data_IF_758095792613
#
_entry.id   IF_758095792613
#
_cell.length_a   1.000
_cell.length_b   1.000
_cell.length_c   1.000
_cell.angle_alpha   90.00
_cell.angle_beta   90.00
_cell.angle_gamma   90.00
#
_symmetry.space_group_name_H-M   'P 1'
#
loop_
_entity.id
_entity.type
_entity.pdbx_description
1 polymer ?
#
# COMPACT_ATOMS: atom_id res chain seq x y z
N UNK A 1 -15.89 -23.43 0.28
CA UNK A 1 -15.71 -22.49 1.37
C UNK A 1 -15.40 -21.39 -0.17
N UNK A 2 -16.01 -19.96 -0.18
CA UNK A 2 -15.76 -18.67 -0.90
C UNK A 2 -14.60 -18.83 -0.63
N UNK A 3 -13.51 -18.65 -1.53
CA UNK A 3 -12.74 -17.48 -1.99
C UNK A 3 -12.76 -16.03 -2.22
N UNK A 4 -12.17 -15.06 -1.73
CA UNK A 4 -12.60 -13.66 -1.85
C UNK A 4 -11.62 -12.75 -2.43
N UNK A 5 -10.91 -12.47 -3.85
CA UNK A 5 -10.34 -12.18 -4.31
C UNK A 5 -10.40 -10.30 -4.09
N UNK A 6 -8.81 -9.76 -3.51
CA UNK A 6 -8.91 -8.40 -3.48
C UNK A 6 -7.55 -8.00 -4.29
N UNK A 7 -7.95 -7.12 -5.27
CA UNK A 7 -6.82 -6.06 -6.06
C UNK A 7 -6.39 -4.95 -5.53
N UNK A 8 -5.59 -4.56 -4.76
CA UNK A 8 -4.76 -3.27 -4.31
C UNK A 8 -4.09 -2.66 -4.98
N UNK A 9 -4.67 -1.54 -5.30
CA UNK A 9 -3.76 -0.51 -6.16
C UNK A 9 -3.23 0.78 -5.61
N UNK A 10 -2.12 0.84 -5.70
CA UNK A 10 -1.30 1.77 -3.99
C UNK A 10 -0.01 1.87 -4.11
N UNK A 11 0.59 3.33 -3.84
CA UNK A 11 1.74 3.89 -3.80
C UNK A 11 2.18 3.84 -2.38
N UNK A 12 3.39 3.14 -1.77
CA UNK A 12 3.94 3.34 -0.48
C UNK A 12 3.55 4.73 0.04
N UNK A 13 4.10 5.62 -0.87
CA UNK A 13 4.27 7.31 -0.43
C UNK A 13 3.53 8.58 -0.14
N UNK A 14 1.99 7.34 -0.98
CA UNK A 14 0.49 8.11 -0.46
C UNK A 14 0.29 7.84 0.85
N UNK A 15 -0.33 8.79 1.76
CA UNK A 15 -0.59 8.61 3.04
C UNK A 15 -1.96 8.21 3.06
N UNK A 16 -2.97 8.15 2.35
CA UNK A 16 -4.02 7.75 2.16
C UNK A 16 -3.98 5.98 1.96
N UNK A 17 -2.68 5.77 0.64
CA UNK A 17 -2.49 4.27 0.52
C UNK A 17 -2.34 3.56 2.23
N UNK A 18 -1.93 4.16 2.48
CA UNK A 18 -1.23 3.35 3.89
C UNK A 18 -2.17 3.70 5.06
N UNK A 19 -2.92 4.42 5.79
CA UNK A 19 -4.35 4.72 6.25
C UNK A 19 -5.61 3.50 5.27
N UNK A 20 -5.51 3.77 4.17
CA UNK A 20 -6.44 2.50 3.60
C UNK A 20 -5.96 1.07 3.79
N UNK A 21 -5.09 0.85 4.16
CA UNK A 21 -3.99 -0.36 4.33
C UNK A 21 -4.15 -0.87 5.47
N UNK A 22 -4.23 0.01 7.28
CA UNK A 22 -4.50 -0.16 7.82
C UNK A 22 -5.82 -0.60 7.96
N UNK A 23 -6.67 -0.14 7.68
CA UNK A 23 -8.13 -0.18 7.35
C UNK A 23 -8.93 -1.36 6.74
N UNK A 24 -7.98 -1.68 5.35
CA UNK A 24 -8.32 -3.11 4.29
C UNK A 24 -8.32 -4.11 5.53
N UNK A 25 -7.08 -4.07 6.24
CA UNK A 25 -6.33 -5.27 7.19
C UNK A 25 -7.63 -5.69 8.52
N UNK A 26 -8.13 -4.20 8.59
CA UNK A 26 -8.68 -4.53 10.03
C UNK A 26 -10.09 -4.87 9.91
N UNK A 27 -10.73 -4.77 8.30
CA UNK A 27 -12.12 -5.08 7.58
C UNK A 27 -12.19 -6.63 7.23
N UNK A 28 -11.12 -7.03 6.90
CA UNK A 28 -10.64 -8.72 6.64
C UNK A 28 -10.51 -9.63 7.74
N UNK A 29 -9.61 -8.88 8.84
CA UNK A 29 -9.85 -9.77 10.23
C UNK A 29 -11.15 -9.37 11.00
N UNK A 30 -11.82 -8.42 10.77
CA UNK A 30 -13.29 -8.32 11.05
C UNK A 30 -14.22 -9.40 10.69
N UNK A 31 -14.01 -9.25 9.03
CA UNK A 31 -14.57 -10.38 8.95
C UNK A 31 -14.84 -11.79 8.76
N UNK A 32 -13.17 -12.10 8.92
CA UNK A 32 -12.97 -13.71 9.31
C UNK A 32 -13.51 -13.86 10.65
N UNK A 33 -13.77 -13.15 11.62
CA UNK A 33 -13.75 -13.15 12.75
C UNK A 33 -15.62 -13.39 13.21
N UNK A 34 -16.14 -12.38 12.45
CA UNK A 34 -17.78 -12.00 12.54
C UNK A 34 -18.64 -12.49 11.55
N UNK A 35 -18.44 -13.33 10.24
CA UNK A 35 -18.93 -13.06 8.84
C UNK A 35 -18.77 -15.16 8.76
N UNK A 36 -17.36 -15.28 8.70
CA UNK A 36 -16.62 -16.65 8.12
C UNK A 36 -15.21 -16.86 8.26
N UNK A 37 -15.25 -17.57 9.51
CA UNK A 37 -13.34 -17.93 9.83
C UNK A 37 -12.87 -18.99 8.74
N UNK A 38 -13.75 -19.30 7.75
CA UNK A 38 -13.30 -20.58 7.14
C UNK A 38 -13.09 -20.16 5.77
N UNK A 39 -13.64 -18.50 5.00
CA UNK A 39 -13.82 -18.08 3.67
C UNK A 39 -12.33 -17.79 3.73
N UNK A 40 -11.69 -17.69 1.95
CA UNK A 40 -10.10 -17.55 1.85
C UNK A 40 -10.26 -16.11 1.51
N UNK A 41 -9.36 -14.84 1.72
CA UNK A 41 -9.74 -13.80 1.47
C UNK A 41 -8.04 -13.81 1.12
N UNK A 42 -7.40 -13.76 -0.59
CA UNK A 42 -6.47 -13.38 -1.00
C UNK A 42 -6.33 -12.01 -1.34
N UNK A 43 -4.96 -11.08 -1.55
CA UNK A 43 -4.69 -10.18 -1.96
C UNK A 43 -3.75 -10.25 -3.01
N UNK A 44 -4.00 -9.28 -3.95
CA UNK A 44 -2.84 -8.72 -5.37
C UNK A 44 -2.40 -7.57 -5.30
N UNK A 45 -1.36 -6.90 -5.37
CA UNK A 45 -0.91 -5.39 -4.67
C UNK A 45 -0.72 -5.02 -6.33
N UNK A 46 -0.85 -4.37 -6.86
CA UNK A 46 -0.70 -3.51 -8.16
C UNK A 46 0.21 -2.50 -7.90
N UNK A 47 1.50 -2.20 -8.64
CA UNK A 47 2.31 -0.68 -8.34
C UNK A 47 1.17 0.48 -9.23
N UNK A 48 1.64 1.21 -8.49
CA UNK A 48 1.53 2.56 -9.08
C UNK A 48 2.11 3.76 -8.16
N UNK A 49 2.55 4.85 -9.53
CA UNK A 49 3.17 5.67 -8.72
C UNK A 49 2.75 6.93 -9.38
N UNK A 50 2.57 8.00 -7.94
CA UNK A 50 1.95 9.17 -8.00
C UNK A 50 2.45 10.32 -9.03
N UNK A 51 3.88 10.00 -8.47
CA UNK A 51 4.94 10.70 -9.56
C UNK A 51 6.24 10.44 -9.69
N UNK A 52 6.20 9.16 -10.73
CA UNK A 52 7.70 8.36 -11.29
C UNK A 52 8.55 9.57 -11.18
N UNK A 53 8.22 10.58 -11.50
CA UNK A 53 9.84 11.48 -11.71
C UNK A 53 9.90 12.60 -10.36
N UNK A 54 9.48 12.02 -9.31
CA UNK A 54 9.92 12.73 -7.61
C UNK A 54 11.32 12.02 -7.47
N UNK A 55 12.35 13.39 -7.58
CA UNK A 55 13.56 13.80 -7.10
C UNK A 55 13.87 12.99 -5.87
N UNK A 56 15.12 12.47 -5.53
CA UNK A 56 14.98 12.11 -3.81
C UNK A 56 15.80 13.57 -3.17
N UNK A 57 14.61 13.73 -2.15
CA UNK A 57 14.70 14.90 -1.32
C UNK A 57 13.87 14.87 0.03
N UNK A 58 13.96 15.86 1.09
CA UNK A 58 13.10 15.21 2.37
C UNK A 58 11.88 15.52 1.92
N UNK A 59 10.73 14.65 2.72
CA UNK A 59 9.23 14.83 2.24
C UNK A 59 9.11 16.21 2.93
N UNK A 60 9.73 16.95 3.95
CA UNK A 60 9.01 18.24 4.23
C UNK A 60 9.14 19.11 2.84
N UNK A 61 10.05 18.94 2.24
CA UNK A 61 10.57 19.80 0.85
C UNK A 61 9.57 20.22 -0.21
N UNK A 62 9.21 18.10 -0.19
CA UNK A 62 8.40 18.53 -1.33
C UNK A 62 6.70 18.76 -0.91
N UNK A 63 6.47 18.16 0.43
CA UNK A 63 4.98 19.32 1.06
C UNK A 63 5.49 20.52 0.89
N UNK A 64 6.45 21.43 1.17
CA UNK A 64 6.65 22.48 0.51
C UNK A 64 6.21 23.03 -0.71
N UNK A 65 7.23 22.20 -1.62
CA UNK A 65 6.85 22.86 -2.86
C UNK A 65 5.69 22.74 -3.63
N UNK A 66 4.80 21.86 -3.12
CA UNK A 66 3.50 21.37 -2.91
C UNK A 66 2.42 22.31 -2.69
N UNK A 67 2.49 23.02 -1.65
CA UNK A 67 1.10 24.11 -1.13
C UNK A 67 1.89 25.54 -0.22
N UNK A 68 3.25 25.47 -0.30
CA UNK A 68 3.64 26.37 0.53
C UNK A 68 4.55 26.40 1.57
N UNK A 69 5.26 27.04 2.08
CA UNK A 69 6.38 26.53 3.34
C UNK A 69 5.23 26.80 4.86
N UNK A 70 4.59 28.24 4.65
CA UNK A 70 3.33 28.90 5.64
C UNK A 70 2.15 27.67 5.65
N UNK A 71 2.01 26.69 4.55
CA UNK A 71 1.11 25.48 4.55
C UNK A 71 1.81 23.96 5.20
N UNK A 72 2.61 24.06 5.64
CA UNK A 72 3.24 22.72 5.99
C UNK A 72 2.90 22.33 7.30
N UNK A 73 2.81 23.37 8.21
CA UNK A 73 2.13 23.21 9.62
C UNK A 73 0.74 22.29 9.80
N UNK A 74 0.26 22.97 8.39
CA UNK A 74 -1.29 22.50 8.55
C UNK A 74 -1.65 21.21 8.23
N UNK A 75 -0.63 20.90 7.16
CA UNK A 75 -0.89 19.84 6.37
C UNK A 75 -0.56 18.60 6.93
N UNK A 76 0.73 18.84 7.89
CA UNK A 76 1.09 17.83 8.83
C UNK A 76 0.32 18.18 9.86
N UNK A 77 -0.21 18.75 10.34
CA UNK A 77 -1.63 18.28 11.59
C UNK A 77 -3.38 17.81 10.66
N UNK A 78 -3.20 17.89 9.70
CA UNK A 78 -4.14 17.61 9.06
C UNK A 78 -3.87 15.98 9.01
N UNK A 79 -3.08 15.51 8.77
CA UNK A 79 -2.30 14.48 8.01
C UNK A 79 -2.49 13.41 9.12
N UNK A 80 -2.07 13.91 10.19
CA UNK A 80 -1.60 13.35 11.93
C UNK A 80 -3.26 13.40 12.59
N UNK A 81 -4.06 13.79 12.43
CA UNK A 81 -5.30 14.10 13.24
C UNK A 81 -6.00 12.82 12.41
N UNK A 82 -5.80 12.60 10.88
CA UNK A 82 -6.24 11.19 10.39
C UNK A 82 -6.03 9.65 10.92
N UNK A 83 -4.20 9.93 10.87
CA UNK A 83 -3.51 8.98 11.57
C UNK A 83 -3.72 8.84 12.81
N UNK A 84 -3.96 9.43 13.89
CA UNK A 84 -4.29 9.39 15.29
C UNK A 84 -6.03 8.62 15.27
N UNK A 85 -6.25 8.51 14.31
CA UNK A 85 -8.13 8.25 14.15
C UNK A 85 -7.76 6.29 14.08
N UNK A 86 -6.62 5.93 13.76
CA UNK A 86 -6.24 4.62 13.10
C UNK A 86 -5.04 4.26 14.63
N UNK A 87 -4.51 4.58 15.58
CA UNK A 87 -3.75 4.63 16.65
C UNK A 87 -2.60 4.81 16.24
N UNK A 88 -1.92 5.66 14.97
CA UNK A 88 -0.93 5.54 14.56
C UNK A 88 -0.30 7.28 14.85
N UNK A 89 1.14 8.04 14.25
CA UNK A 89 1.58 8.75 14.01
C UNK A 89 2.58 9.39 13.35
N UNK A 90 2.21 10.06 12.23
CA UNK A 90 2.99 10.37 10.69
C UNK A 90 4.63 10.88 11.33
N UNK A 91 5.72 10.30 11.02
CA UNK A 91 7.16 11.08 10.64
C UNK A 91 7.29 11.47 9.75
N UNK A 92 7.29 12.90 10.08
CA UNK A 92 7.78 13.74 8.79
C UNK A 92 9.40 13.86 8.22
N UNK A 93 10.20 13.20 8.83
CA UNK A 93 11.34 13.27 8.57
C UNK A 93 11.72 12.41 7.17
N UNK A 94 10.57 11.57 7.05
CA UNK A 94 10.88 10.66 5.95
C UNK A 94 11.69 11.30 4.63
N UNK A 95 12.69 10.52 4.14
CA UNK A 95 12.80 10.74 2.46
C UNK A 95 12.31 10.70 1.00
N UNK A 96 11.40 11.49 0.16
CA UNK A 96 10.80 10.61 -0.80
C UNK A 96 11.10 10.54 -1.56
N UNK A 97 10.97 10.36 -2.80
CA UNK A 97 11.50 9.73 -4.34
C UNK A 97 10.69 8.73 -5.25
N UNK A 98 11.84 8.61 -6.11
CA UNK A 98 10.66 7.63 -6.60
C UNK A 98 10.73 6.27 -6.11
N UNK A 99 9.35 5.68 -6.29
CA UNK A 99 8.92 4.10 -5.10
C UNK A 99 9.17 2.69 -6.11
N UNK A 100 9.67 2.87 -7.24
CA UNK A 100 9.74 1.58 -8.45
C UNK A 100 10.76 0.61 -7.48
N UNK A 101 11.99 0.83 -6.72
CA UNK A 101 11.98 -0.20 -6.14
C UNK A 101 11.32 -0.84 -4.73
N UNK A 102 10.89 -0.38 -4.24
CA UNK A 102 9.64 -0.29 -3.13
C UNK A 102 8.64 -1.19 -3.85
N UNK A 103 7.97 -0.91 -5.19
CA UNK A 103 7.31 -1.90 -6.00
C UNK A 103 8.14 -3.04 -6.26
N UNK A 104 8.98 -3.06 -6.43
CA UNK A 104 10.02 -4.30 -7.04
C UNK A 104 9.85 -5.18 -5.85
N UNK A 105 10.10 -4.40 -4.48
CA UNK A 105 10.19 -5.40 -3.48
C UNK A 105 8.54 -5.82 -2.86
N UNK A 106 7.97 -5.30 -3.44
CA UNK A 106 6.65 -6.05 -2.92
C UNK A 106 6.32 -7.27 -3.73
N UNK A 107 6.54 -7.00 -5.09
CA UNK A 107 6.75 -8.44 -6.19
C UNK A 107 7.60 -9.83 -5.63
N UNK A 108 8.62 -9.49 -4.92
CA UNK A 108 9.52 -10.09 -4.26
C UNK A 108 8.47 -11.02 -3.48
N UNK A 109 8.09 -9.78 -2.19
CA UNK A 109 7.74 -10.56 -1.74
C UNK A 109 6.42 -11.24 -2.29
N UNK A 110 5.59 -10.68 -2.94
CA UNK A 110 4.46 -12.06 -3.85
C UNK A 110 5.31 -13.31 -4.05
N UNK A 111 6.02 -13.86 -4.95
CA UNK A 111 7.04 -14.68 -4.84
C UNK A 111 7.03 -15.52 -3.26
N UNK A 112 7.19 -14.88 -2.60
CA UNK A 112 7.69 -15.34 -1.18
C UNK A 112 6.12 -16.15 -0.29
N UNK A 113 4.65 -15.37 -0.90
CA UNK A 113 3.74 -15.04 0.02
C UNK A 113 3.63 -13.91 1.15
N UNK A 114 4.41 -13.14 0.56
CA UNK A 114 4.75 -11.93 2.18
C UNK A 114 4.08 -10.61 1.39
N UNK A 115 3.80 -10.52 0.47
CA UNK A 115 3.12 -9.53 -0.14
C UNK A 115 2.62 -8.16 0.46
N UNK A 116 1.89 -8.61 0.80
CA UNK A 116 1.04 -7.76 1.64
C UNK A 116 2.15 -7.49 3.39
N UNK A 117 2.51 -8.18 3.78
CA UNK A 117 3.54 -7.72 4.92
C UNK A 117 4.53 -6.60 4.33
N UNK A 118 5.56 -7.31 3.15
CA UNK A 118 6.60 -6.16 2.90
C UNK A 118 5.55 -5.14 2.41
N UNK A 119 4.82 -4.66 1.77
CA UNK A 119 3.77 -3.18 1.34
C UNK A 119 3.60 -2.73 2.95
N UNK A 120 3.35 -3.36 3.87
CA UNK A 120 2.45 -2.97 5.15
C UNK A 120 4.16 -2.02 5.93
N UNK A 121 5.24 -2.91 5.54
CA UNK A 121 6.35 -2.92 6.47
C UNK A 121 7.11 -1.68 5.59
N UNK A 122 7.31 -1.55 4.56
CA UNK A 122 7.62 -0.47 3.51
C UNK A 122 7.49 0.95 3.96
N UNK A 123 5.35 0.47 3.95
CA UNK A 123 4.92 1.80 4.61
C UNK A 123 4.60 2.35 5.92
N UNK A 124 5.16 1.25 6.69
CA UNK A 124 5.88 1.48 7.96
C UNK A 124 6.95 2.32 8.46
N UNK A 125 7.59 2.21 7.58
CA UNK A 125 9.34 2.02 7.40
C UNK A 125 9.09 4.12 7.23
N UNK A 126 8.72 4.22 6.10
CA UNK A 126 8.06 5.64 5.51
C UNK A 126 7.42 6.71 6.61
N UNK A 127 6.24 5.97 6.86
CA UNK A 127 5.45 6.98 7.61
C UNK A 127 5.49 6.69 9.08
N UNK A 128 6.27 5.89 9.73
CA UNK A 128 6.04 5.80 11.07
C UNK A 128 7.48 6.53 11.49
N UNK A 129 8.48 5.34 11.16
CA UNK A 129 9.88 5.28 11.04
C UNK A 129 10.81 6.42 10.86
N UNK A 130 10.12 7.26 9.37
CA UNK A 130 10.75 8.21 8.81
C UNK A 130 12.25 7.84 7.75
N UNK A 131 11.96 6.76 7.44
CA UNK A 131 12.80 5.86 6.24
C UNK A 131 12.77 6.61 5.36
N UNK A 132 13.96 6.16 4.24
CA UNK A 132 13.99 6.51 2.99
C UNK A 132 13.54 5.90 2.14
N UNK A 133 12.66 5.95 1.13
CA UNK A 133 11.79 5.29 0.18
C UNK A 133 12.95 4.92 -1.14
N UNK A 134 14.08 5.18 -1.07
CA UNK A 134 14.94 5.39 -2.26
C UNK A 134 16.33 5.01 -1.57
N UNK A 135 16.32 4.14 -0.39
CA UNK A 135 17.13 3.78 0.10
C UNK A 135 17.48 1.84 0.06
N UNK A 136 18.20 1.18 -0.52
CA UNK A 136 17.74 0.04 -0.45
C UNK A 136 18.73 -0.47 0.70
N UNK A 137 19.10 -0.10 2.09
CA UNK A 137 19.11 -0.28 3.05
C UNK A 137 18.37 -0.53 4.06
N UNK A 138 17.37 0.91 3.92
CA UNK A 138 15.99 0.92 4.53
C UNK A 138 14.86 -0.18 3.43
N UNK A 139 14.89 -0.05 2.73
CA UNK A 139 13.97 -1.25 1.87
C UNK A 139 14.24 -3.02 2.45
N UNK A 140 15.64 -2.93 2.13
CA UNK A 140 16.13 -4.54 3.00
C UNK A 140 15.36 -4.66 4.38
N UNK A 141 15.81 -3.36 5.27
CA UNK A 141 15.49 -3.90 6.63
C UNK A 141 14.20 -3.60 6.75
N UNK A 142 12.73 -3.15 5.67
CA UNK A 142 11.44 -3.34 6.06
C UNK A 142 11.39 -4.58 4.87
N UNK A 143 12.17 -5.31 4.20
CA UNK A 143 11.66 -6.71 4.31
C UNK A 143 12.11 -8.05 4.57
N UNK A 144 13.26 -7.32 5.71
CA UNK A 144 13.57 -8.74 6.88
C UNK A 144 12.13 -8.90 7.82
N UNK A 145 11.75 -7.08 8.07
CA UNK A 145 10.76 -7.29 9.08
C UNK A 145 9.74 -7.95 8.47
N UNK A 146 9.33 -8.30 7.12
CA UNK A 146 8.57 -8.94 6.68
C UNK A 146 8.32 -10.19 6.44
N UNK A 147 9.38 -10.57 7.46
CA UNK A 147 10.28 -11.76 7.08
C UNK A 147 10.71 -12.72 5.79
N UNK A 148 11.10 -11.57 5.21
CA UNK A 148 12.44 -12.23 3.81
C UNK A 148 13.48 -12.21 4.43
N UNK A 149 14.41 -12.68 3.41
CA UNK A 149 15.44 -13.03 3.54
C UNK A 149 16.51 -11.95 3.08
N UNK A 150 17.39 -11.68 4.10
CA UNK A 150 17.98 -10.37 3.85
C UNK A 150 18.74 -10.69 2.75
N UNK A 151 19.40 -11.34 2.44
CA UNK A 151 20.19 -11.51 1.11
C UNK A 151 19.67 -11.44 -0.12
N UNK A 152 18.39 -12.34 -0.18
CA UNK A 152 17.47 -12.06 -1.52
C UNK A 152 16.76 -10.68 -1.92
N UNK A 153 16.69 -10.02 -0.46
CA UNK A 153 16.08 -8.80 -1.03
C UNK A 153 17.10 -7.72 -1.47
N UNK A 154 18.33 -8.11 -0.99
CA UNK A 154 20.01 -7.31 -1.22
C UNK A 154 19.86 -7.24 -2.66
N UNK A 155 20.04 -8.80 -3.18
CA UNK A 155 20.48 -9.45 -4.43
C UNK A 155 18.88 -8.59 -5.42
N UNK A 156 17.80 -8.89 -5.06
CA UNK A 156 17.19 -8.51 -6.25
C UNK A 156 17.21 -7.24 -6.30
N UNK A 157 16.75 -5.51 -5.38
CA UNK A 157 17.55 -4.90 -5.27
C UNK A 157 18.94 -4.51 -5.75
N UNK A 158 19.89 -5.23 -6.04
CA UNK A 158 21.09 -4.71 -6.68
C UNK A 158 20.59 -4.84 -8.25
N UNK A 159 20.14 -5.72 -9.01
CA UNK A 159 19.60 -6.44 -10.09
C UNK A 159 18.22 -5.24 -10.31
N UNK A 160 17.75 -5.89 -11.53
CA UNK A 160 16.59 -4.79 -12.15
C UNK A 160 15.36 -6.01 -11.82
N UNK A 161 15.47 -7.31 -11.29
CA UNK A 161 14.67 -8.19 -11.49
C UNK A 161 12.63 -7.48 -10.99
N UNK A 162 12.03 -7.89 -11.77
CA UNK A 162 10.63 -7.39 -11.37
C UNK A 162 10.41 -6.07 -12.22
N UNK A 163 11.40 -5.53 -12.54
CA UNK A 163 11.56 -4.59 -13.05
C UNK A 163 10.32 -3.59 -13.90
N UNK A 164 10.41 -4.38 -15.03
CA UNK A 164 9.65 -4.64 -16.44
C UNK A 164 8.26 -4.57 -16.06
N UNK A 165 8.18 -5.55 -14.98
CA UNK A 165 6.69 -5.91 -14.50
C UNK A 165 6.28 -4.75 -13.53
N UNK A 166 6.82 -4.22 -12.71
CA UNK A 166 6.22 -2.83 -12.20
C UNK A 166 5.91 -1.45 -13.21
N UNK A 167 7.20 -1.58 -14.07
CA UNK A 167 6.70 -0.51 -14.82
C UNK A 167 5.56 -0.52 -15.56
N UNK A 168 5.26 -1.49 -16.43
CA UNK A 168 4.31 -2.15 -17.17
C UNK A 168 2.93 -2.18 -16.11
N UNK A 169 2.63 -2.39 -14.55
CA UNK A 169 1.91 -2.31 -14.37
C UNK A 169 1.13 -0.82 -13.84
N UNK A 170 2.14 0.34 -13.66
CA UNK A 170 2.24 1.51 -13.46
C UNK A 170 1.41 2.65 -14.85
N UNK A 171 1.80 1.64 -16.19
CA UNK A 171 1.72 2.16 -17.33
C UNK A 171 -0.12 1.63 -17.34
N UNK A 172 -0.07 0.21 -17.00
CA UNK A 172 -1.76 -0.58 -17.29
C UNK A 172 -2.94 0.35 -16.82
N UNK A 173 -2.19 0.67 -15.45
CA UNK A 173 -3.24 1.31 -14.15
C UNK A 173 -3.33 2.67 -14.78
N UNK A 174 -2.66 3.80 -15.53
CA UNK A 174 -2.85 4.81 -15.75
C UNK A 174 -3.85 4.58 -17.35
N UNK A 175 -3.54 3.88 -18.24
CA UNK A 175 -4.38 3.48 -19.52
C UNK A 175 -5.81 2.95 -19.18
N UNK A 176 -5.37 2.45 -18.20
CA UNK A 176 -6.78 2.07 -17.39
C UNK A 176 -7.70 3.07 -17.02
N UNK A 177 -7.54 4.13 -16.71
CA UNK A 177 -7.95 5.39 -16.72
C UNK A 177 -8.13 5.72 -14.65
N UNK A 178 -6.93 5.34 -14.28
CA UNK A 178 -7.05 4.85 -12.48
C UNK A 178 -5.85 6.28 -12.43
N UNK A 179 -6.85 7.47 -11.84
CA UNK A 179 -6.30 9.03 -11.63
C UNK A 179 -6.20 8.77 -9.67
N UNK A 180 -6.15 7.62 -9.31
CA UNK A 180 -6.04 7.72 -7.80
C UNK A 180 -5.74 6.68 -6.61
N UNK A 181 -5.29 6.91 -5.80
CA UNK A 181 -4.95 5.33 -4.77
C UNK A 181 -5.12 5.75 -3.50
N UNK A 182 -5.75 5.17 -2.33
CA UNK A 182 -5.73 3.28 -2.75
C UNK A 182 -7.24 3.29 -3.75
N UNK A 183 -7.20 1.98 -4.23
CA UNK A 183 -8.54 1.52 -5.10
C UNK A 183 -7.85 -0.06 -4.63
N UNK A 184 -9.19 -0.43 -4.04
CA UNK A 184 -9.31 -2.34 -3.79
C UNK A 184 -10.18 -2.32 -4.88
N UNK A 185 -10.18 -3.38 -5.49
CA UNK A 185 -11.37 -4.24 -6.36
C UNK A 185 -11.46 -5.46 -5.80
N UNK A 186 -12.78 -6.13 -5.39
CA UNK A 186 -13.20 -7.08 -4.69
C UNK A 186 -14.40 -7.90 -5.56
N UNK A 187 -13.18 -9.00 -5.62
CA UNK A 187 -13.73 -10.15 -6.88
C UNK A 187 -14.02 -9.74 -8.46
N UNK A 188 -12.98 -8.40 -8.82
CA UNK A 188 -13.42 -7.88 -9.63
C UNK A 188 -14.87 -6.97 -10.16
N UNK A 189 -15.49 -6.92 -9.08
CA UNK A 189 -16.70 -6.54 -9.25
C UNK A 189 -16.87 -5.05 -8.31
N UNK A 190 -16.76 -5.18 -6.73
CA UNK A 190 -16.87 -4.15 -6.18
C UNK A 190 -16.03 -3.48 -6.00
N UNK A 191 -16.03 -2.05 -6.10
CA UNK A 191 -14.92 -0.95 -6.52
C UNK A 191 -14.81 -0.33 -4.74
N UNK A 192 -14.08 0.43 -3.75
CA UNK A 192 -13.59 0.92 -3.32
C UNK A 192 -12.60 1.97 -3.43
N UNK A 193 -12.65 3.34 -3.63
CA UNK A 193 -11.86 4.52 -3.63
C UNK A 193 -11.43 4.89 -2.96
N UNK A 194 -9.98 5.12 -2.47
CA UNK A 194 -9.91 5.54 -1.38
C UNK A 194 -9.62 5.23 0.14
N UNK A 195 -9.21 5.70 1.18
CA UNK A 195 -8.93 5.38 2.05
C UNK A 195 -10.93 4.72 2.62
N UNK A 196 -11.59 4.35 2.33
CA UNK A 196 -12.79 4.34 2.67
C UNK A 196 -12.86 3.69 3.87
N UNK A 197 -14.12 3.72 4.92
CA UNK A 197 -13.92 3.66 6.62
C UNK A 197 -14.46 2.04 6.42
N UNK A 198 -13.66 1.26 7.56
CA UNK A 198 -14.01 -0.35 8.24
C UNK A 198 -15.29 -1.00 8.07
N UNK A 199 -16.65 0.12 8.28
CA UNK A 199 -17.63 -0.50 7.88
C UNK A 199 -18.09 -0.89 6.45
N UNK A 200 -17.48 -0.05 5.56
CA UNK A 200 -18.00 0.11 4.16
C UNK A 200 -17.40 -1.03 3.68
N UNK A 201 -15.67 -0.94 3.82
CA UNK A 201 -14.96 -2.16 3.32
C UNK A 201 -16.04 -3.89 3.82
N UNK A 202 -15.95 -3.54 4.93
CA UNK A 202 -16.58 -4.80 5.76
C UNK A 202 -17.93 -5.20 4.56
N UNK A 203 -18.92 -4.48 4.34
CA UNK A 203 -19.88 -4.16 3.79
C UNK A 203 -19.64 -5.06 2.60
N UNK A 204 -19.05 -4.69 1.35
CA UNK A 204 -17.96 -5.08 0.03
C UNK A 204 -17.92 -6.69 0.33
N UNK A 205 -17.08 -6.77 1.53
CA UNK A 205 -16.24 -8.31 1.14
C UNK A 205 -17.54 -9.31 1.48
N UNK A 206 -18.81 -8.38 2.55
CA UNK A 206 -19.96 -9.32 2.67
C UNK A 206 -20.96 -9.94 1.55
N UNK A 207 -21.05 -8.54 0.49
CA UNK A 207 -21.56 -8.57 -0.69
C UNK A 207 -20.95 -9.67 -1.89
N UNK A 208 -19.72 -9.41 -1.74
CA UNK A 208 -19.09 -10.23 -2.61
C UNK A 208 -18.93 -12.10 -2.51
N UNK A 209 -18.99 -12.30 -0.84
CA UNK A 209 -19.23 -13.69 -0.48
C UNK A 209 -20.62 -14.36 -0.97
N UNK A 210 -21.52 -13.16 -0.59
CA UNK A 210 -22.97 -13.49 -1.23
C UNK A 210 -23.14 -14.06 -2.79
N UNK A 211 -22.58 -13.31 -3.55
CA UNK A 211 -22.49 -13.14 -4.51
C UNK A 211 -21.58 -14.74 -5.29
N UNK A 212 -21.07 -15.19 -4.36
CA UNK A 212 -20.13 -16.17 -4.82
C UNK A 212 -21.25 -17.46 -3.94
N UNK A 213 -21.63 -17.29 -3.13
CA UNK A 213 -22.31 -18.25 -2.63
C UNK A 213 -23.62 -18.40 -3.70
N UNK A 214 -24.05 -17.80 -4.31
CA UNK A 214 -25.60 -17.47 -5.01
C UNK A 214 -25.30 -18.03 -6.03
N UNK A 215 -23.66 -18.07 -6.77
CA UNK A 215 -23.37 -18.86 -7.85
C UNK A 215 -23.08 -20.55 -7.62
N UNK A 216 -23.12 -21.10 -6.59
CA UNK A 216 -22.35 -22.18 -6.17
C UNK A 216 -24.08 -22.98 -5.59
#
# INVERSE_FOLDING_TARGET
MPTISITIISDPVCPWCFIGALRLSRAIALYLKTVSSTDTITTKWHAYQLDPNTPRQPLITKIASKWGEDQVPSVKARLNGIAKQEGVQFNFNSTIGNTRDAHRLEKLGRMRGKETEVALEIMRMYFLDGGDITSKEDLVTAAVQAALERDEAREWLDGDDGGDDVDNEVREMQEKGIRGVPRYIINDKYTVNGAEDVGDILEKLVMAREDLLAKN
#
